data_IF_251186473818
#
_entry.id   IF_251186473818
#
_cell.length_a   1.000
_cell.length_b   1.000
_cell.length_c   1.000
_cell.angle_alpha   90.00
_cell.angle_beta   90.00
_cell.angle_gamma   90.00
#
_symmetry.space_group_name_H-M   'P 1'
#
loop_
_entity.id
_entity.type
_entity.pdbx_description
1 polymer ?
#
# COMPACT_ATOMS: atom_id res chain seq x y z
N UNK A 1 17.78 31.29 12.32
CA UNK A 1 18.02 32.58 12.38
C UNK A 1 18.55 32.80 14.24
N UNK A 2 18.28 31.81 15.29
CA UNK A 2 18.88 31.99 16.42
C UNK A 2 20.52 31.93 16.37
N UNK A 3 21.24 31.13 15.48
CA UNK A 3 22.95 31.09 15.69
C UNK A 3 23.35 32.10 14.96
N UNK A 4 22.98 32.81 14.55
CA UNK A 4 23.79 34.32 13.82
C UNK A 4 23.85 34.98 14.92
N UNK A 5 22.46 35.43 15.66
CA UNK A 5 22.67 36.50 17.15
C UNK A 5 23.75 35.99 18.12
N UNK A 6 24.36 34.15 18.21
CA UNK A 6 24.57 33.79 18.78
C UNK A 6 25.97 34.26 18.74
N UNK A 7 26.75 33.94 17.35
CA UNK A 7 28.01 34.42 16.86
C UNK A 7 28.08 35.66 16.63
N UNK A 8 27.17 36.90 16.99
CA UNK A 8 27.47 38.47 16.98
C UNK A 8 27.84 38.67 17.96
N UNK A 9 27.21 37.32 19.53
CA UNK A 9 27.32 38.31 20.84
C UNK A 9 28.89 37.77 21.49
N UNK A 10 29.19 36.42 20.26
CA UNK A 10 30.83 36.06 20.99
C UNK A 10 31.67 36.72 20.28
N UNK A 11 31.40 37.59 19.41
CA UNK A 11 32.51 38.05 18.07
C UNK A 11 33.09 39.98 18.66
N UNK A 12 32.11 40.51 19.22
CA UNK A 12 32.64 41.72 19.49
C UNK A 12 33.76 41.49 20.71
N UNK A 13 34.99 42.09 20.89
CA UNK A 13 35.68 42.46 21.40
C UNK A 13 35.46 43.75 22.11
N UNK A 14 34.46 43.48 23.28
CA UNK A 14 34.16 44.40 24.50
C UNK A 14 34.76 44.30 25.14
N UNK A 15 35.86 45.38 25.30
CA UNK A 15 36.67 46.06 26.48
C UNK A 15 36.19 46.26 27.60
N UNK A 16 35.85 45.20 28.52
CA UNK A 16 34.55 45.51 29.47
C UNK A 16 35.81 46.11 30.36
N UNK A 17 35.90 46.99 30.61
CA UNK A 17 36.67 48.37 31.76
C UNK A 17 36.08 47.67 33.30
N UNK A 18 36.25 46.61 33.74
CA UNK A 18 36.36 45.97 35.25
C UNK A 18 36.72 46.92 35.98
N UNK A 19 35.94 48.15 36.10
CA UNK A 19 35.94 49.17 37.59
C UNK A 19 35.32 47.76 38.68
N UNK A 20 36.51 47.73 39.55
CA UNK A 20 36.77 46.62 40.66
C UNK A 20 35.34 47.43 41.54
N UNK A 21 34.31 47.21 41.81
CA UNK A 21 33.69 48.00 43.32
C UNK A 21 33.63 46.44 43.77
N UNK A 22 34.73 46.51 44.78
CA UNK A 22 34.59 45.67 46.75
C UNK A 22 33.35 45.97 47.23
N UNK A 23 32.15 45.46 46.62
CA UNK A 23 30.73 45.20 47.24
C UNK A 23 30.93 43.96 47.63
N UNK A 24 31.07 43.17 48.74
CA UNK A 24 31.19 42.33 49.25
C UNK A 24 30.00 41.74 49.16
N UNK A 25 29.60 41.00 48.12
CA UNK A 25 28.49 39.81 47.77
C UNK A 25 28.66 38.46 48.33
N UNK A 26 28.33 38.98 49.84
CA UNK A 26 27.67 37.86 50.76
C UNK A 26 26.65 37.37 50.42
N UNK A 27 25.39 36.40 50.14
CA UNK A 27 24.48 36.16 49.71
C UNK A 27 23.91 36.00 48.18
N UNK A 28 24.48 34.96 47.20
CA UNK A 28 24.02 34.39 46.00
C UNK A 28 23.90 32.85 46.15
N UNK A 29 24.01 32.35 47.56
CA UNK A 29 24.28 31.27 47.82
C UNK A 29 22.57 31.04 47.23
N UNK A 30 21.25 31.33 47.40
CA UNK A 30 20.23 31.09 46.89
C UNK A 30 19.88 30.39 45.75
N UNK A 31 20.67 31.55 44.75
CA UNK A 31 20.27 32.07 43.38
C UNK A 31 21.03 30.54 42.84
N UNK A 32 22.36 30.22 43.63
CA UNK A 32 22.63 28.97 42.83
C UNK A 32 22.13 27.37 43.22
N UNK A 33 21.38 27.72 44.12
CA UNK A 33 20.78 26.44 44.99
C UNK A 33 19.18 26.31 43.66
N UNK A 34 19.20 27.12 43.11
CA UNK A 34 18.31 26.92 42.08
C UNK A 34 18.42 26.59 40.50
N UNK A 35 19.40 27.25 40.61
CA UNK A 35 20.07 26.67 39.29
C UNK A 35 20.23 25.20 39.12
N UNK A 36 21.25 24.51 40.10
CA UNK A 36 21.49 23.38 41.04
C UNK A 36 20.03 22.34 40.32
N UNK A 37 18.84 22.81 40.71
CA UNK A 37 17.69 22.38 40.65
C UNK A 37 16.98 22.32 39.38
N UNK A 38 16.94 23.38 38.93
CA UNK A 38 16.89 23.40 37.66
C UNK A 38 17.75 22.35 36.45
N UNK A 39 19.11 22.58 36.82
CA UNK A 39 19.78 21.49 36.33
C UNK A 39 19.54 19.99 36.23
N UNK A 40 18.85 19.86 37.13
CA UNK A 40 18.75 18.26 38.11
C UNK A 40 17.43 17.75 37.46
N UNK A 41 16.59 18.91 37.07
CA UNK A 41 15.33 18.65 36.96
C UNK A 41 15.50 18.36 35.57
N UNK A 42 16.67 19.12 34.57
CA UNK A 42 16.42 19.17 33.19
C UNK A 42 17.50 17.61 32.71
N UNK A 43 18.56 17.44 33.57
CA UNK A 43 18.76 16.20 33.26
C UNK A 43 18.16 14.63 33.92
N UNK A 44 17.15 14.91 34.91
CA UNK A 44 16.24 13.39 35.49
C UNK A 44 15.11 13.91 33.69
N UNK A 45 14.76 14.99 33.15
CA UNK A 45 13.75 15.31 32.20
C UNK A 45 14.52 14.26 30.60
N UNK A 46 15.68 14.54 30.39
CA UNK A 46 16.69 14.15 29.49
C UNK A 46 16.88 12.49 29.57
N UNK A 47 17.18 12.41 30.45
CA UNK A 47 17.45 10.85 31.31
C UNK A 47 15.84 10.02 30.80
N UNK A 48 15.05 10.65 31.52
CA UNK A 48 13.49 10.25 31.04
C UNK A 48 13.17 9.79 29.50
N UNK A 49 13.30 10.97 29.04
CA UNK A 49 12.87 11.01 27.29
C UNK A 49 13.89 9.52 26.55
N UNK A 50 15.15 9.92 26.81
CA UNK A 50 16.00 8.96 26.37
C UNK A 50 15.61 7.59 26.68
N UNK A 51 15.32 7.41 27.65
CA UNK A 51 15.34 5.80 27.95
C UNK A 51 13.47 5.72 27.57
N UNK A 52 12.34 6.51 27.04
CA UNK A 52 11.81 6.16 26.76
C UNK A 52 11.42 6.00 25.47
N UNK A 53 12.51 6.60 24.50
CA UNK A 53 12.93 6.59 23.30
C UNK A 53 13.67 5.01 22.83
N UNK A 54 14.74 5.15 23.62
CA UNK A 54 14.92 3.72 23.95
C UNK A 54 14.04 2.15 24.00
N UNK A 55 12.98 2.47 24.30
CA UNK A 55 11.75 1.83 24.38
C UNK A 55 11.02 2.03 23.86
N UNK A 56 11.02 3.03 22.57
CA UNK A 56 10.28 2.72 21.40
C UNK A 56 9.10 3.47 21.74
N UNK A 57 8.90 3.74 22.98
CA UNK A 57 7.57 4.21 23.70
C UNK A 57 7.15 6.15 22.99
N UNK A 58 8.32 6.46 22.46
CA UNK A 58 7.87 8.19 21.56
C UNK A 58 7.87 7.76 20.25
N UNK A 59 7.79 6.50 19.50
CA UNK A 59 7.91 6.17 18.20
C UNK A 59 6.84 5.95 17.94
N UNK A 60 5.88 5.59 16.79
CA UNK A 60 4.99 5.43 15.66
C UNK A 60 4.62 3.70 16.13
N UNK A 61 4.31 2.96 16.60
CA UNK A 61 4.33 1.67 16.64
C UNK A 61 3.64 0.89 15.10
N UNK A 62 3.20 1.56 14.45
CA UNK A 62 2.35 1.40 12.85
C UNK A 62 3.26 2.73 12.14
N UNK A 63 3.87 2.66 11.00
CA UNK A 63 4.03 3.71 9.95
C UNK A 63 2.65 3.39 8.76
N UNK A 64 1.99 3.87 8.23
CA UNK A 64 1.57 3.94 6.62
C UNK A 64 2.96 4.22 6.00
N UNK A 65 3.34 3.76 4.93
CA UNK A 65 4.24 4.08 4.07
C UNK A 65 4.15 4.28 2.49
N UNK A 66 3.87 5.00 1.93
CA UNK A 66 3.46 5.66 0.65
C UNK A 66 4.78 5.99 -0.30
N UNK A 67 4.40 4.90 -1.57
CA UNK A 67 5.77 5.40 -1.98
C UNK A 67 5.48 5.68 -3.31
N UNK A 68 6.08 6.58 -4.74
CA UNK A 68 5.58 7.07 -5.60
C UNK A 68 5.39 5.58 -6.39
N UNK A 69 5.08 5.90 -7.45
CA UNK A 69 4.34 5.28 -9.18
C UNK A 69 5.90 4.56 -9.56
N UNK A 70 7.22 4.88 -8.56
CA UNK A 70 8.36 4.59 -9.37
C UNK A 70 8.28 2.82 -10.43
N UNK A 71 9.10 2.73 -11.08
CA UNK A 71 9.17 1.67 -11.66
C UNK A 71 11.28 1.34 -11.98
N UNK A 72 11.29 -0.02 -11.66
CA UNK A 72 12.24 -0.78 -12.09
C UNK A 72 12.38 -1.71 -13.48
N UNK A 73 12.75 -1.25 -14.48
CA UNK A 73 12.55 -2.59 -15.21
C UNK A 73 13.25 -3.19 -15.74
N UNK A 74 13.45 -4.63 -15.96
CA UNK A 74 14.49 -5.84 -15.84
C UNK A 74 15.19 -5.82 -14.58
N UNK A 75 14.55 -5.90 -13.48
CA UNK A 75 15.04 -6.34 -11.83
C UNK A 75 15.18 -7.92 -11.96
N UNK A 76 16.64 -8.38 -11.47
CA UNK A 76 16.96 -9.64 -11.20
C UNK A 76 15.84 -10.13 -10.03
N UNK A 77 15.31 -11.20 -10.33
CA UNK A 77 14.82 -12.45 -9.43
C UNK A 77 15.05 -13.87 -9.06
N UNK A 78 14.74 -14.16 -7.83
CA UNK A 78 15.61 -15.85 -7.63
C UNK A 78 14.52 -15.78 -6.72
N UNK A 79 13.44 -17.08 -7.34
CA UNK A 79 12.56 -17.12 -6.13
C UNK A 79 12.76 -18.63 -5.27
N UNK A 80 13.85 -19.42 -5.90
CA UNK A 80 14.09 -20.41 -5.59
C UNK A 80 16.58 -20.58 -5.01
N UNK A 81 16.65 -19.21 -5.30
CA UNK A 81 17.93 -18.94 -5.58
C UNK A 81 19.28 -19.60 -6.34
N UNK A 82 18.04 -20.28 -7.22
CA UNK A 82 19.10 -21.05 -8.18
C UNK A 82 18.75 -20.60 -9.62
N UNK A 83 17.59 -19.94 -9.54
CA UNK A 83 17.31 -19.19 -11.33
C UNK A 83 17.31 -18.03 -11.16
N UNK A 84 17.58 -17.84 -12.23
CA UNK A 84 17.58 -16.06 -12.21
C UNK A 84 16.48 -16.10 -13.69
N UNK A 85 15.18 -14.71 -13.08
CA UNK A 85 14.66 -14.35 -13.94
C UNK A 85 14.79 -12.76 -14.34
N UNK A 86 14.34 -11.94 -15.28
CA UNK A 86 14.06 -10.40 -14.92
C UNK A 86 12.73 -10.50 -15.05
N UNK A 87 12.45 -9.27 -14.25
CA UNK A 87 10.87 -9.05 -13.64
C UNK A 87 11.14 -6.90 -13.98
N UNK A 88 9.52 -6.57 -14.48
CA UNK A 88 9.55 -5.22 -13.97
C UNK A 88 8.79 -5.32 -12.11
N UNK A 89 9.56 -4.48 -11.79
CA UNK A 89 9.48 -3.88 -10.20
C UNK A 89 8.73 -2.57 -9.90
N UNK A 90 7.74 -2.28 -9.79
CA UNK A 90 6.79 -1.03 -9.03
C UNK A 90 6.98 -0.83 -7.37
N UNK A 91 7.75 0.33 -7.17
CA UNK A 91 7.34 0.69 -5.74
C UNK A 91 5.99 0.85 -5.17
N UNK A 92 4.94 1.65 -5.52
CA UNK A 92 3.73 1.45 -4.87
C UNK A 92 3.38 0.54 -4.21
N UNK A 93 3.88 -0.79 -4.79
CA UNK A 93 3.51 -2.16 -4.76
C UNK A 93 3.64 -2.29 -2.98
N UNK A 94 4.77 -1.22 -2.70
CA UNK A 94 5.39 -1.71 -1.37
C UNK A 94 5.07 -0.69 -0.19
N UNK A 95 3.65 -0.07 -0.95
CA UNK A 95 2.77 1.14 -0.07
C UNK A 95 2.16 0.12 1.07
N UNK A 96 1.91 0.49 2.28
CA UNK A 96 0.76 -0.02 3.14
C UNK A 96 1.62 0.21 4.64
N UNK A 97 1.37 -0.68 5.29
CA UNK A 97 1.06 -0.26 6.65
C UNK A 97 2.84 -1.68 7.65
N UNK A 98 3.64 -0.84 8.16
CA UNK A 98 4.87 -1.70 8.46
C UNK A 98 4.75 -1.12 10.12
N UNK A 99 5.23 -2.33 10.59
CA UNK A 99 4.69 -2.27 12.17
C UNK A 99 6.66 -2.38 12.97
N UNK A 100 6.33 -1.67 13.80
CA UNK A 100 7.67 -1.53 14.74
C UNK A 100 8.36 -2.92 15.33
N UNK A 101 9.20 -3.31 14.83
CA UNK A 101 9.81 -4.43 15.03
C UNK A 101 11.37 -4.24 15.70
N UNK A 102 11.08 -3.59 16.52
CA UNK A 102 12.62 -3.20 17.79
C UNK A 102 13.69 -2.52 16.64
N UNK A 103 14.67 -2.54 17.64
CA UNK A 103 15.86 -1.57 17.46
C UNK A 103 16.64 -2.36 16.59
N UNK A 104 17.34 -1.76 15.47
CA UNK A 104 18.74 -2.79 14.58
C UNK A 104 19.61 -1.69 14.74
N UNK A 105 20.87 -2.15 15.18
CA UNK A 105 22.31 -1.03 15.06
C UNK A 105 21.73 0.03 16.07
N UNK A 106 20.86 -0.06 16.90
CA UNK A 106 20.54 1.62 17.55
C UNK A 106 19.25 2.39 17.00
N UNK A 107 18.61 2.21 15.64
CA UNK A 107 17.96 2.76 14.83
C UNK A 107 16.38 1.91 15.24
N UNK A 108 15.61 2.11 14.56
CA UNK A 108 13.83 1.52 14.50
C UNK A 108 13.74 0.93 13.39
N UNK A 109 13.16 -0.18 12.93
CA UNK A 109 13.15 -1.02 12.31
C UNK A 109 11.75 -1.10 12.11
N UNK A 110 11.05 -0.92 11.22
CA UNK A 110 9.93 -1.06 11.20
C UNK A 110 9.24 -2.45 9.41
N UNK A 111 8.86 -3.33 9.72
CA UNK A 111 8.65 -4.15 8.99
C UNK A 111 6.93 -4.47 9.18
N UNK A 112 7.19 -4.34 7.08
CA UNK A 112 6.07 -4.67 6.64
C UNK A 112 5.92 -6.25 6.60
N UNK A 113 4.47 -6.38 7.58
CA UNK A 113 4.94 -7.98 7.87
C UNK A 113 5.45 -9.12 7.13
N UNK A 114 6.67 -9.29 8.09
CA UNK A 114 8.09 -9.76 7.54
C UNK A 114 9.03 -9.04 6.99
N UNK A 115 10.36 -9.02 8.12
CA UNK A 115 11.60 -9.73 7.77
C UNK A 115 12.65 -8.20 7.79
N UNK A 116 13.38 -8.52 8.48
CA UNK A 116 14.67 -8.01 9.50
C UNK A 116 15.78 -6.89 8.83
N UNK A 117 16.23 -5.62 9.56
CA UNK A 117 17.22 -5.30 9.67
C UNK A 117 17.66 -4.01 8.97
N UNK A 118 17.52 -2.70 9.70
CA UNK A 118 17.97 -1.27 9.17
C UNK A 118 16.42 -0.68 8.06
N UNK A 119 16.69 0.75 7.98
CA UNK A 119 16.06 0.98 7.22
C UNK A 119 16.11 1.40 5.54
N UNK A 120 15.96 0.37 5.24
CA UNK A 120 15.92 -0.34 3.96
C UNK A 120 14.92 -1.14 3.96
N UNK A 121 14.22 -0.77 2.47
CA UNK A 121 13.39 -1.59 1.59
C UNK A 121 13.97 -2.66 0.59
N UNK A 122 13.74 -3.98 1.64
CA UNK A 122 14.28 -5.00 0.07
C UNK A 122 13.51 -6.05 0.61
N UNK A 123 13.49 -6.74 -0.76
CA UNK A 123 13.11 -8.36 -0.70
C UNK A 123 13.77 -8.93 -0.97
N UNK A 124 13.27 -10.16 -0.35
CA UNK A 124 14.28 -11.46 -0.22
C UNK A 124 14.98 -12.06 -1.77
N UNK A 125 14.12 -12.03 -3.00
CA UNK A 125 14.49 -12.38 -3.89
C UNK A 125 14.85 -11.38 -4.98
N UNK A 126 14.90 -10.21 -4.38
CA UNK A 126 15.68 -8.68 -5.49
C UNK A 126 16.97 -8.94 -5.38
N UNK A 127 17.73 -9.58 -6.51
CA UNK A 127 19.24 -9.00 -6.54
C UNK A 127 19.64 -8.22 -7.47
N UNK A 128 20.71 -7.54 -7.35
CA UNK A 128 21.46 -6.17 -8.06
C UNK A 128 22.07 -6.96 -9.03
N UNK A 129 22.98 -7.71 -8.70
CA UNK A 129 24.24 -8.53 -9.19
C UNK A 129 24.03 -10.14 -9.46
N UNK A 130 24.31 -10.47 -10.00
CA UNK A 130 24.14 -12.48 -10.33
C UNK A 130 25.52 -13.14 -9.84
N UNK A 131 26.39 -11.89 -9.42
CA UNK A 131 27.87 -12.54 -8.27
C UNK A 131 27.09 -12.81 -7.13
N UNK A 132 27.20 -14.03 -6.45
CA UNK A 132 26.42 -14.70 -5.05
C UNK A 132 27.89 -14.13 -3.81
N UNK A 133 28.78 -13.32 -4.65
CA UNK A 133 29.96 -13.13 -3.44
C UNK A 133 29.48 -11.72 -2.64
N UNK A 134 28.45 -11.13 -2.86
CA UNK A 134 27.84 -10.00 -1.71
C UNK A 134 26.39 -9.67 -1.31
N UNK A 135 26.08 -11.61 -0.75
CA UNK A 135 25.39 -11.73 0.47
C UNK A 135 24.98 -11.21 1.42
N UNK A 136 26.43 -10.56 2.04
CA UNK A 136 27.14 -10.73 3.39
C UNK A 136 27.19 -9.25 3.22
N UNK A 137 26.83 -8.05 2.18
CA UNK A 137 26.87 -6.54 2.58
C UNK A 137 25.79 -6.23 2.14
N UNK A 138 25.35 -5.64 3.64
CA UNK A 138 24.30 -5.29 3.85
C UNK A 138 23.95 -3.81 3.17
N UNK A 139 25.14 -3.36 2.42
CA UNK A 139 25.06 -2.29 1.91
C UNK A 139 24.85 -1.89 0.62
N UNK A 140 24.42 -2.99 -0.22
CA UNK A 140 24.18 -3.25 -1.59
C UNK A 140 23.06 -4.36 -1.68
N UNK A 141 21.85 -4.50 -1.03
CA UNK A 141 20.53 -5.15 -1.10
C UNK A 141 19.40 -4.23 -0.79
N UNK A 142 19.85 -2.97 -0.84
CA UNK A 142 18.14 -1.86 -0.59
C UNK A 142 18.05 -1.63 -2.01
N UNK A 143 16.49 -1.69 -1.92
CA UNK A 143 15.56 -0.88 -2.55
C UNK A 143 15.43 0.25 -2.55
N UNK A 144 15.17 0.58 -1.71
CA UNK A 144 15.04 2.21 -1.05
C UNK A 144 15.50 2.17 -0.09
N UNK A 145 16.37 3.26 -0.10
CA UNK A 145 16.98 4.06 1.31
C UNK A 145 16.63 5.73 1.56
N UNK A 146 16.93 6.14 2.82
CA UNK A 146 16.88 7.22 2.75
C UNK A 146 17.85 8.24 2.91
N UNK A 147 18.44 9.19 3.11
CA UNK A 147 19.93 9.86 3.25
C UNK A 147 20.31 9.55 4.53
N UNK A 148 21.63 9.61 4.75
CA UNK A 148 22.14 9.57 6.09
C UNK A 148 21.44 10.54 7.02
N UNK A 149 20.83 10.63 8.14
CA UNK A 149 20.54 11.45 9.11
C UNK A 149 20.55 10.72 10.88
N UNK A 150 20.26 11.97 11.15
CA UNK A 150 20.53 11.48 13.05
C UNK A 150 19.00 11.59 13.55
N UNK A 151 18.08 12.02 12.62
CA UNK A 151 16.68 11.78 12.72
C UNK A 151 15.98 10.18 13.75
N UNK A 152 15.73 10.04 15.07
CA UNK A 152 15.06 8.65 15.34
C UNK A 152 13.74 8.84 15.12
N UNK A 153 13.15 9.30 14.21
CA UNK A 153 11.55 9.24 13.80
C UNK A 153 11.88 9.48 12.08
N UNK A 154 10.67 8.48 11.17
CA UNK A 154 11.28 8.40 10.20
C UNK A 154 10.46 8.88 9.29
N UNK A 155 8.88 9.66 10.34
CA UNK A 155 8.56 9.99 9.80
C UNK A 155 8.62 11.43 9.39
N UNK A 156 9.74 12.18 10.31
CA UNK A 156 10.92 13.36 9.60
C UNK A 156 11.76 12.94 8.74
N UNK A 157 11.82 12.17 8.14
CA UNK A 157 12.94 11.82 6.54
C UNK A 157 12.28 12.03 5.34
N UNK A 158 11.06 13.02 5.02
CA UNK A 158 10.46 13.16 3.79
C UNK A 158 11.27 13.10 2.71
N UNK A 159 12.56 13.23 2.79
CA UNK A 159 13.39 13.75 1.37
C UNK A 159 14.44 13.42 1.46
N UNK A 160 15.03 13.33 0.05
CA UNK A 160 16.09 12.43 0.04
C UNK A 160 16.37 11.07 -0.34
N UNK A 161 15.29 10.50 -0.11
CA UNK A 161 15.11 8.81 -0.54
C UNK A 161 15.63 9.07 -2.25
N UNK A 162 16.37 7.45 -2.03
CA UNK A 162 16.82 7.04 -2.94
C UNK A 162 16.39 5.73 -3.40
N UNK A 163 16.09 5.63 -4.78
CA UNK A 163 15.61 4.57 -5.18
C UNK A 163 16.40 3.52 -6.10
N UNK A 164 16.64 2.21 -6.15
CA UNK A 164 17.15 1.51 -6.98
C UNK A 164 15.91 1.01 -8.02
N UNK A 165 16.44 1.43 -9.48
CA UNK A 165 15.53 1.63 -10.53
C UNK A 165 16.55 0.49 -12.11
N UNK A 166 17.82 0.28 -10.87
CA UNK A 166 18.88 -0.46 -12.21
C UNK A 166 20.18 0.73 -12.16
N UNK A 167 19.71 1.98 -11.83
CA UNK A 167 20.35 3.30 -11.23
C UNK A 167 19.80 4.22 -10.13
N UNK A 168 20.58 4.42 -9.25
CA UNK A 168 20.11 5.14 -8.53
C UNK A 168 19.42 6.52 -8.51
N UNK A 169 18.44 6.58 -8.23
CA UNK A 169 17.22 7.87 -8.70
C UNK A 169 17.00 8.03 -7.38
N UNK A 170 16.69 9.16 -7.61
CA UNK A 170 16.03 10.07 -6.16
C UNK A 170 14.05 9.81 -6.50
N UNK A 171 13.84 9.79 -5.41
CA UNK A 171 12.19 9.24 -5.27
C UNK A 171 12.08 10.50 -3.96
N UNK A 172 10.44 10.03 -3.57
CA UNK A 172 9.35 10.63 -2.42
C UNK A 172 9.12 9.39 -2.10
N UNK A 173 9.13 9.19 -0.32
CA UNK A 173 8.40 8.10 0.16
C UNK A 173 8.00 9.18 1.02
N UNK A 174 5.96 9.17 1.31
CA UNK A 174 5.23 9.73 2.36
C UNK A 174 5.20 8.63 2.96
N UNK A 175 5.54 9.16 4.84
CA UNK A 175 5.15 8.56 5.78
C UNK A 175 4.64 9.00 7.34
N UNK A 176 3.25 8.38 7.41
CA UNK A 176 2.65 8.66 8.33
C UNK A 176 2.10 8.24 9.59
N UNK A 177 2.27 7.98 10.76
CA UNK A 177 2.07 7.22 11.88
C UNK A 177 0.18 7.05 11.75
N UNK A 178 0.00 5.40 11.85
CA UNK A 178 -0.84 4.69 11.85
C UNK A 178 -1.63 4.99 13.40
N UNK A 179 -1.19 5.74 14.20
CA UNK A 179 -1.61 5.22 15.75
C UNK A 179 -2.79 6.65 15.79
N UNK A 180 -3.75 5.86 16.56
CA UNK A 180 -4.73 7.17 16.91
C UNK A 180 -4.27 7.40 18.32
N UNK A 181 -5.04 8.93 19.08
CA UNK A 181 -5.08 8.95 20.62
C UNK A 181 -6.32 9.38 20.90
N UNK A 182 -7.12 9.17 20.37
CA UNK A 182 -8.31 9.88 20.04
C UNK A 182 -9.43 9.20 19.38
N UNK A 183 -10.90 8.70 19.34
CA UNK A 183 -12.07 8.30 18.72
C UNK A 183 -11.88 8.73 17.42
N UNK A 184 -11.67 10.62 17.85
CA UNK A 184 -11.81 12.00 16.59
C UNK A 184 -11.02 10.74 15.52
N UNK A 185 -9.71 10.60 15.51
CA UNK A 185 -8.53 9.88 14.71
C UNK A 185 -8.84 8.47 13.79
N UNK A 186 -10.09 7.41 14.42
CA UNK A 186 -10.86 6.73 13.98
C UNK A 186 -12.02 7.33 13.33
N UNK A 187 -11.53 8.20 12.42
CA UNK A 187 -12.76 8.65 11.65
C UNK A 187 -14.39 9.09 12.75
N UNK A 188 -14.64 8.57 13.97
CA UNK A 188 -15.90 9.04 14.81
C UNK A 188 -16.69 7.03 14.72
N UNK A 189 -15.81 6.50 13.64
CA UNK A 189 -16.35 4.87 13.10
C UNK A 189 -15.89 4.08 13.90
N UNK A 190 -14.76 4.20 14.75
CA UNK A 190 -14.46 3.15 15.98
C UNK A 190 -13.80 3.76 17.09
N UNK A 191 -13.34 3.12 17.90
CA UNK A 191 -13.26 3.34 19.33
C UNK A 191 -11.59 3.84 19.20
N UNK A 192 -10.83 4.00 19.95
CA UNK A 192 -8.98 4.27 19.76
C UNK A 192 -8.85 3.71 20.83
N UNK A 193 -8.17 2.08 21.10
CA UNK A 193 -7.65 1.51 22.15
C UNK A 193 -6.49 1.03 21.81
N UNK A 194 -5.63 1.45 23.18
CA UNK A 194 -4.01 0.84 22.55
C UNK A 194 -3.54 1.63 21.28
N UNK A 195 -3.56 2.93 21.01
CA UNK A 195 -3.24 3.51 20.28
C UNK A 195 -3.78 2.96 18.64
N UNK A 196 -4.49 2.12 18.43
CA UNK A 196 -5.31 1.64 17.28
C UNK A 196 -6.42 1.47 17.12
N UNK A 197 -6.97 1.94 16.07
CA UNK A 197 -8.64 2.27 15.62
C UNK A 197 -8.86 0.81 15.80
N UNK A 198 -9.84 0.69 16.62
CA UNK A 198 -10.77 -0.83 16.94
C UNK A 198 -12.24 -0.42 15.83
N UNK A 199 -12.35 -0.50 14.76
CA UNK A 199 -13.46 0.08 14.02
C UNK A 199 -14.92 -0.74 14.08
N UNK A 200 -15.92 -0.36 14.16
CA UNK A 200 -17.31 -0.66 14.27
C UNK A 200 -17.86 -1.63 13.58
N UNK A 201 -17.41 -3.11 13.27
CA UNK A 201 -18.05 -4.02 12.83
C UNK A 201 -19.54 -4.10 12.53
N UNK A 202 -20.22 -3.75 13.05
CA UNK A 202 -21.65 -3.42 12.57
C UNK A 202 -22.29 -2.82 11.65
N UNK A 203 -21.47 -1.65 11.41
CA UNK A 203 -21.85 -0.79 10.96
C UNK A 203 -20.77 -0.71 9.35
N UNK A 204 -19.55 -2.14 9.41
CA UNK A 204 -18.45 -2.55 8.06
C UNK A 204 -17.82 -1.35 7.86
N UNK A 205 -17.56 -0.24 8.25
CA UNK A 205 -16.07 0.23 8.08
C UNK A 205 -14.73 -0.55 8.52
N UNK A 206 -13.79 -0.08 7.52
CA UNK A 206 -12.40 -0.44 7.81
C UNK A 206 -11.44 0.51 7.65
N UNK A 207 -10.35 0.30 7.43
CA UNK A 207 -9.32 1.03 7.32
C UNK A 207 -8.56 1.14 8.63
N UNK A 208 -7.13 1.47 8.97
CA UNK A 208 -6.61 1.72 9.73
C UNK A 208 -7.02 2.82 10.98
N UNK A 209 -7.53 3.60 9.89
CA UNK A 209 -8.29 5.42 11.01
C UNK A 209 -10.32 4.84 10.65
N UNK A 210 -10.43 3.86 10.70
CA UNK A 210 -12.11 3.28 10.09
C UNK A 210 -12.55 4.54 9.04
N UNK A 211 -11.64 4.80 8.40
CA UNK A 211 -11.97 6.05 7.12
C UNK A 211 -13.06 5.19 5.81
N UNK A 212 -12.54 3.87 5.37
CA UNK A 212 -13.21 3.13 4.67
C UNK A 212 -14.32 2.86 4.61
N UNK A 213 -15.39 3.19 4.01
CA UNK A 213 -16.84 3.26 3.93
C UNK A 213 -17.04 1.50 4.03
N UNK A 214 -18.77 1.56 4.32
CA UNK A 214 -18.48 -0.47 4.56
C UNK A 214 -19.32 -1.08 2.72
N UNK A 215 -17.80 -1.48 2.95
CA UNK A 215 -18.15 -2.75 1.49
C UNK A 215 -19.68 -2.69 0.82
N UNK A 216 -19.66 -2.77 -0.16
CA UNK A 216 -20.53 -2.85 -1.00
C UNK A 216 -20.50 -4.68 -1.11
N UNK A 217 -21.84 -5.46 -0.85
CA UNK A 217 -21.94 -6.89 -0.48
C UNK A 217 -21.63 -7.63 -1.74
N UNK A 218 -22.00 -6.97 -2.87
CA UNK A 218 -22.06 -7.45 -4.18
C UNK A 218 -21.68 -6.67 -5.27
N UNK A 219 -20.35 -6.64 -6.24
CA UNK A 219 -20.20 -5.68 -7.20
C UNK A 219 -21.18 -6.01 -8.67
N UNK A 220 -21.27 -5.22 -9.35
CA UNK A 220 -21.82 -5.30 -10.51
C UNK A 220 -21.01 -4.99 -11.94
N UNK A 221 -20.57 -5.61 -12.42
CA UNK A 221 -19.95 -5.10 -13.70
C UNK A 221 -20.39 -4.44 -14.51
N UNK A 222 -20.07 -3.63 -16.01
CA UNK A 222 -21.09 -2.90 -16.73
C UNK A 222 -21.10 -4.32 -17.68
N UNK A 223 -21.28 -5.38 -17.79
CA UNK A 223 -21.60 -6.46 -18.41
C UNK A 223 -22.74 -7.63 -17.75
N UNK A 224 -22.75 -6.68 -16.26
CA UNK A 224 -23.85 -7.43 -15.31
C UNK A 224 -23.33 -8.73 -14.77
N UNK A 225 -22.18 -8.82 -14.96
CA UNK A 225 -22.02 -9.79 -13.98
C UNK A 225 -21.43 -9.59 -12.58
N UNK A 226 -21.60 -10.00 -11.62
CA UNK A 226 -21.76 -9.80 -10.06
C UNK A 226 -20.36 -11.17 -9.69
N UNK A 227 -19.43 -10.04 -8.35
CA UNK A 227 -18.99 -10.10 -7.48
C UNK A 227 -18.92 -10.34 -6.20
N UNK A 228 -18.67 -11.62 -5.57
CA UNK A 228 -19.47 -11.13 -3.88
C UNK A 228 -18.09 -10.93 -3.35
N UNK A 229 -18.55 -10.11 -1.91
CA UNK A 229 -17.38 -9.54 -1.32
C UNK A 229 -17.08 -11.11 -0.57
N UNK A 230 -15.48 -11.19 -0.30
CA UNK A 230 -15.04 -12.13 0.42
C UNK A 230 -15.07 -11.76 1.78
N UNK A 231 -16.03 -13.32 2.35
CA UNK A 231 -15.83 -13.18 3.61
C UNK A 231 -15.39 -14.77 4.09
N UNK A 232 -14.74 -14.63 5.16
CA UNK A 232 -14.42 -15.92 6.12
C UNK A 232 -14.97 -16.06 7.44
N UNK A 233 -16.01 -16.98 7.31
CA UNK A 233 -16.81 -16.90 8.43
C UNK A 233 -17.73 -15.59 8.45
N UNK A 234 -17.83 -14.83 9.73
CA UNK A 234 -18.06 -13.61 9.34
C UNK A 234 -17.33 -12.31 10.01
N UNK A 235 -16.02 -12.63 9.00
CA UNK A 235 -14.97 -11.68 9.02
C UNK A 235 -14.68 -11.24 7.23
N UNK A 236 -14.68 -10.11 7.12
CA UNK A 236 -14.54 -9.94 5.60
C UNK A 236 -12.57 -10.04 5.37
N UNK A 237 -12.44 -10.16 4.31
CA UNK A 237 -11.20 -10.06 3.90
C UNK A 237 -10.85 -9.48 3.41
N UNK A 238 -9.62 -8.50 3.99
CA UNK A 238 -9.10 -7.13 3.50
C UNK A 238 -7.56 -7.44 3.12
N UNK A 239 -7.22 -6.71 2.02
CA UNK A 239 -5.53 -6.76 1.65
C UNK A 239 -5.96 -5.05 1.87
N UNK A 240 -4.53 -4.96 2.20
CA UNK A 240 -4.26 -3.10 2.60
C UNK A 240 -5.30 -2.81 3.01
N UNK A 241 -6.26 -3.06 3.89
CA UNK A 241 -7.12 -2.44 4.48
C UNK A 241 -8.25 -2.49 3.80
N UNK A 242 -8.45 -2.87 2.50
CA UNK A 242 -9.72 -2.65 1.40
C UNK A 242 -9.71 -4.18 1.39
N UNK A 243 -11.49 -3.99 0.93
CA UNK A 243 -11.90 -5.47 1.03
C UNK A 243 -11.84 -6.03 -0.48
N UNK A 244 -12.04 -7.46 -0.11
CA UNK A 244 -11.49 -8.66 -1.67
C UNK A 244 -12.63 -9.28 -1.96
N UNK A 245 -12.96 -9.11 -3.61
CA UNK A 245 -14.13 -9.71 -4.24
C UNK A 245 -13.78 -10.38 -4.79
N UNK A 246 -14.68 -11.69 -5.16
CA UNK A 246 -14.54 -12.73 -5.77
C UNK A 246 -15.57 -13.27 -6.81
N UNK A 247 -15.44 -13.18 -8.38
CA UNK A 247 -16.28 -13.54 -9.04
C UNK A 247 -16.44 -15.32 -9.34
N UNK A 248 -16.88 -16.32 -9.24
CA UNK A 248 -16.96 -17.47 -9.19
C UNK A 248 -17.79 -17.66 -10.56
N UNK A 249 -16.59 -18.08 -11.18
CA UNK A 249 -16.87 -18.50 -12.68
C UNK A 249 -17.24 -19.86 -12.94
N UNK A 250 -18.36 -20.77 -13.08
CA UNK A 250 -18.67 -22.34 -13.33
C UNK A 250 -18.85 -22.32 -14.36
N UNK A 251 -17.64 -22.97 -14.85
CA UNK A 251 -17.34 -23.89 -16.45
C UNK A 251 -18.75 -24.82 -16.45
N UNK A 252 -20.11 -24.79 -17.40
CA UNK A 252 -20.40 -26.09 -17.75
C UNK A 252 -19.98 -26.65 -18.93
N UNK A 253 -18.91 -27.55 -18.87
CA UNK A 253 -18.08 -28.71 -19.38
C UNK A 253 -18.03 -28.34 -20.79
N UNK A 254 -17.12 -28.00 -21.63
CA UNK A 254 -16.26 -27.68 -22.38
C UNK A 254 -16.88 -26.24 -23.81
N UNK A 255 -17.04 -25.30 -23.00
CA UNK A 255 -17.35 -24.58 -23.62
C UNK A 255 -16.25 -23.51 -23.31
N UNK A 256 -15.33 -22.23 -23.85
CA UNK A 256 -15.04 -21.26 -23.98
C UNK A 256 -15.44 -20.60 -22.29
N UNK A 257 -14.00 -20.11 -21.29
CA UNK A 257 -14.83 -19.27 -20.78
C UNK A 257 -14.41 -18.06 -21.59
N UNK A 258 -15.95 -17.41 -21.77
CA UNK A 258 -15.95 -16.00 -22.17
C UNK A 258 -16.63 -15.15 -20.94
N UNK A 259 -15.90 -14.51 -20.30
CA UNK A 259 -16.50 -13.34 -19.18
C UNK A 259 -17.36 -12.68 -19.08
N UNK A 260 -17.76 -12.91 -20.85
CA UNK A 260 -18.84 -11.86 -21.33
C UNK A 260 -18.09 -10.45 -21.64
N UNK A 261 -16.86 -10.26 -21.24
CA UNK A 261 -16.08 -9.07 -21.47
C UNK A 261 -15.94 -8.60 -22.49
N UNK A 262 -15.88 -9.89 -23.86
CA UNK A 262 -15.77 -9.35 -25.80
C UNK A 262 -17.30 -9.45 -25.89
N UNK A 263 -18.15 -8.49 -26.67
CA UNK A 263 -19.05 -8.26 -26.93
C UNK A 263 -20.47 -8.00 -26.30
N UNK A 264 -21.42 -7.21 -26.52
CA UNK A 264 -23.03 -7.24 -26.09
C UNK A 264 -22.80 -7.87 -27.78
N UNK A 265 -24.33 -8.50 -27.55
CA UNK A 265 -24.97 -9.65 -28.67
C UNK A 265 -25.27 -8.86 -29.71
N UNK A 266 -24.22 -7.92 -30.33
CA UNK A 266 -25.12 -6.89 -31.60
C UNK A 266 -26.16 -7.97 -32.05
N UNK A 267 -27.42 -7.81 -31.76
CA UNK A 267 -28.00 -8.26 -33.04
C UNK A 267 -28.84 -7.26 -34.33
N UNK A 268 -27.15 -8.05 -35.03
CA UNK A 268 -27.72 -8.16 -36.63
C UNK A 268 -26.08 -7.78 -37.45
N UNK A 269 -25.86 -8.51 -37.79
CA UNK A 269 -24.94 -8.25 -39.58
C UNK A 269 -23.68 -7.35 -39.10
N UNK A 270 -23.16 -7.51 -38.66
CA UNK A 270 -21.66 -7.07 -39.05
C UNK A 270 -20.36 -8.10 -39.10
N UNK A 271 -20.44 -8.82 -40.40
CA UNK A 271 -19.60 -10.12 -41.20
C UNK A 271 -18.11 -9.47 -41.35
N UNK A 272 -17.86 -8.04 -40.03
CA UNK A 272 -16.47 -7.57 -40.01
C UNK A 272 -15.45 -9.02 -39.43
N UNK A 273 -14.48 -9.94 -40.06
CA UNK A 273 -14.01 -10.70 -39.51
C UNK A 273 -13.27 -10.26 -39.15
N UNK A 274 -12.68 -9.64 -37.56
CA UNK A 274 -11.72 -10.20 -36.43
C UNK A 274 -12.13 -11.66 -36.22
N UNK A 275 -10.98 -12.36 -36.23
CA UNK A 275 -11.40 -13.47 -35.53
C UNK A 275 -11.39 -13.43 -34.18
N UNK A 276 -12.69 -13.91 -33.87
CA UNK A 276 -12.56 -14.26 -32.23
C UNK A 276 -11.35 -13.62 -31.13
N UNK A 277 -11.19 -12.58 -30.96
CA UNK A 277 -9.64 -12.27 -29.74
C UNK A 277 -10.48 -13.60 -28.81
N UNK A 278 -9.66 -14.82 -28.91
CA UNK A 278 -10.31 -15.91 -28.80
C UNK A 278 -10.51 -16.52 -27.42
N UNK A 279 -11.69 -17.14 -26.86
CA UNK A 279 -11.29 -18.23 -26.03
C UNK A 279 -10.45 -17.45 -24.45
N UNK A 280 -10.31 -16.69 -24.02
CA UNK A 280 -9.47 -16.07 -23.16
C UNK A 280 -8.89 -16.50 -21.95
N UNK A 281 -9.86 -17.44 -21.34
CA UNK A 281 -9.35 -18.35 -20.39
C UNK A 281 -9.08 -19.66 -21.55
N UNK A 282 -8.26 -20.78 -21.85
CA UNK A 282 -7.60 -21.53 -22.13
C UNK A 282 -8.94 -23.04 -21.69
N UNK A 283 -8.94 -23.90 -22.32
CA UNK A 283 -9.94 -25.27 -21.91
C UNK A 283 -9.42 -25.25 -20.68
N UNK A 284 -9.95 -24.94 -19.81
CA UNK A 284 -10.05 -25.55 -18.53
C UNK A 284 -11.24 -26.44 -17.95
N UNK A 285 -10.27 -27.29 -17.55
CA UNK A 285 -11.50 -28.19 -17.22
C UNK A 285 -12.01 -28.19 -15.32
N UNK A 286 -11.82 -27.18 -14.88
CA UNK A 286 -12.04 -26.32 -13.34
C UNK A 286 -12.12 -25.29 -13.38
N UNK A 287 -13.18 -25.28 -12.36
CA UNK A 287 -14.16 -23.89 -12.09
C UNK A 287 -12.88 -22.97 -11.62
N UNK A 288 -12.75 -21.65 -11.97
CA UNK A 288 -11.94 -20.39 -11.64
C UNK A 288 -12.73 -19.26 -11.15
N UNK A 289 -11.80 -18.94 -9.84
CA UNK A 289 -12.42 -17.64 -9.34
C UNK A 289 -11.34 -16.87 -9.54
N UNK A 290 -12.05 -15.71 -10.04
CA UNK A 290 -11.91 -14.07 -10.25
C UNK A 290 -11.59 -13.57 -8.96
N UNK A 291 -10.70 -12.79 -8.75
CA UNK A 291 -10.17 -12.05 -7.41
C UNK A 291 -9.67 -11.06 -7.89
N UNK A 292 -10.76 -9.95 -7.23
CA UNK A 292 -10.60 -8.45 -7.43
C UNK A 292 -9.41 -8.19 -5.88
N UNK A 293 -8.93 -7.54 -5.94
CA UNK A 293 -7.86 -7.09 -5.12
C UNK A 293 -7.05 -5.82 -4.87
N UNK A 294 -6.88 -5.15 -3.98
CA UNK A 294 -6.22 -3.95 -4.23
C UNK A 294 -4.85 -4.03 -3.36
N UNK A 295 -3.82 -3.13 -3.86
CA UNK A 295 -2.32 -3.30 -4.63
C UNK A 295 -1.62 -2.51 -3.56
N UNK A 296 -1.86 -1.69 -3.50
CA UNK A 296 -1.38 -0.22 -2.72
C UNK A 296 -2.05 1.07 -3.01
N UNK A 297 -1.87 1.16 -4.78
CA UNK A 297 -2.61 1.99 -5.54
C UNK A 297 -3.42 1.90 -6.74
N UNK A 298 -3.75 0.60 -6.73
CA UNK A 298 -4.48 0.25 -8.28
C UNK A 298 -5.45 -1.32 -7.64
N UNK A 299 -6.42 -1.43 -8.03
CA UNK A 299 -7.54 -2.55 -8.24
C UNK A 299 -6.87 -3.19 -9.42
N UNK A 300 -6.56 -5.18 -8.98
CA UNK A 300 -6.30 -5.88 -9.96
C UNK A 300 -7.12 -7.13 -10.17
N UNK A 301 -7.46 -7.88 -10.86
CA UNK A 301 -8.13 -8.91 -11.13
C UNK A 301 -7.91 -10.13 -11.99
N UNK A 302 -7.28 -11.14 -10.86
CA UNK A 302 -6.59 -12.43 -10.41
C UNK A 302 -7.23 -13.49 -10.90
N UNK A 303 -7.39 -14.39 -12.13
CA UNK A 303 -7.97 -16.09 -11.88
C UNK A 303 -7.01 -16.37 -10.92
N UNK A 304 -7.75 -17.42 -10.30
CA UNK A 304 -7.40 -18.02 -9.34
C UNK A 304 -8.07 -19.68 -9.76
N UNK A 305 -7.22 -20.98 -9.77
CA UNK A 305 -7.63 -22.26 -9.20
C UNK A 305 -8.76 -22.62 -7.97
N UNK A 306 -8.94 -22.00 -6.14
CA UNK A 306 -9.21 -22.20 -5.77
C UNK A 306 -9.41 -20.24 -5.12
N UNK A 307 -10.57 -20.40 -4.22
CA UNK A 307 -11.25 -18.75 -3.74
C UNK A 307 -9.88 -18.99 -2.15
N UNK A 308 -9.11 -19.90 -1.92
CA UNK A 308 -8.57 -19.99 -0.66
C UNK A 308 -7.01 -20.36 -0.82
N UNK A 309 -6.43 -20.29 -1.89
CA UNK A 309 -5.15 -20.15 -2.22
C UNK A 309 -4.73 -19.11 -3.08
N UNK A 310 -5.62 -18.15 -3.50
CA UNK A 310 -5.95 -16.80 -3.67
C UNK A 310 -4.80 -15.74 -2.33
N UNK A 311 -5.48 -16.21 -0.93
CA UNK A 311 -5.11 -15.73 0.08
C UNK A 311 -3.92 -16.15 0.52
N UNK A 312 -3.55 -17.57 0.59
CA UNK A 312 -2.27 -17.78 0.40
C UNK A 312 -0.69 -17.06 -0.04
N UNK A 313 -1.26 -16.96 -1.59
CA UNK A 313 -0.68 -16.33 -2.19
C UNK A 313 0.09 -14.85 -2.58
N UNK A 314 -1.54 -14.41 -2.11
CA UNK A 314 -1.27 -12.94 -2.01
C UNK A 314 -0.41 -12.71 -0.74
N UNK A 315 -1.31 -13.16 -0.01
CA UNK A 315 -0.25 -12.73 1.61
C UNK A 315 1.54 -13.02 1.73
N UNK A 316 1.47 -13.83 0.92
CA UNK A 316 2.85 -14.46 1.28
C UNK A 316 4.21 -13.88 0.60
N UNK A 317 3.58 -12.84 -1.07
CA UNK A 317 4.86 -12.48 -2.23
C UNK A 317 3.96 -11.21 -2.61
N UNK A 318 2.84 -10.82 -2.06
CA UNK A 318 2.32 -10.25 -3.87
C UNK A 318 3.41 -8.67 -3.85
N UNK A 319 4.24 -8.41 -3.65
CA UNK A 319 5.01 -6.93 -3.48
C UNK A 319 5.41 -6.58 -5.00
N UNK A 320 5.97 -7.58 -5.75
CA UNK A 320 6.70 -7.31 -6.41
C UNK A 320 7.19 -8.25 -8.32
N UNK A 321 6.21 -9.40 -7.84
CA UNK A 321 6.65 -10.54 -8.86
C UNK A 321 5.95 -11.17 -9.98
N UNK A 322 5.27 -10.22 -10.54
CA UNK A 322 3.92 -11.31 -11.65
C UNK A 322 4.48 -10.88 -12.87
N UNK A 323 5.23 -11.21 -13.42
CA UNK A 323 5.48 -10.91 -15.22
C UNK A 323 5.12 -12.37 -15.12
N UNK A 324 4.20 -13.46 -14.59
CA UNK A 324 4.14 -15.35 -14.58
C UNK A 324 2.38 -14.48 -13.98
N UNK A 325 2.08 -13.64 -13.42
CA UNK A 325 0.38 -13.22 -13.21
C UNK A 325 -0.06 -12.81 -14.46
N UNK A 326 0.70 -12.18 -15.06
CA UNK A 326 0.22 -11.47 -16.52
C UNK A 326 0.29 -12.67 -17.69
N UNK A 327 1.32 -13.00 -17.32
CA UNK A 327 1.78 -14.59 -19.19
C UNK A 327 0.82 -14.86 -19.61
N UNK A 328 -0.30 -15.71 -18.61
CA UNK A 328 -0.99 -17.12 -19.16
C UNK A 328 -2.59 -16.99 -19.13
N UNK A 329 -3.26 -15.53 -18.72
CA UNK A 329 -4.27 -15.66 -18.43
C UNK A 329 -4.95 -14.04 -18.26
N UNK A 330 -5.35 -13.32 -18.86
CA UNK A 330 -5.13 -11.80 -18.60
C UNK A 330 -5.69 -11.07 -17.63
N UNK A 331 -5.48 -9.85 -17.26
CA UNK A 331 -5.74 -9.02 -15.78
C UNK A 331 -6.21 -7.80 -16.04
N UNK A 332 -7.31 -7.70 -15.29
CA UNK A 332 -7.72 -6.02 -15.39
C UNK A 332 -7.23 -5.05 -14.59
N UNK A 333 -6.73 -4.21 -14.78
CA UNK A 333 -6.10 -3.22 -13.67
C UNK A 333 -7.06 -1.94 -13.49
N UNK A 334 -7.43 -1.27 -12.83
CA UNK A 334 -7.71 -0.11 -12.47
C UNK A 334 -6.96 0.86 -13.04
N UNK A 335 -7.49 2.00 -13.24
CA UNK A 335 -6.53 3.51 -12.99
C UNK A 335 -5.36 3.51 -11.56
N UNK A 336 -5.06 4.60 -11.45
CA UNK A 336 -4.04 4.71 -9.40
C UNK A 336 -5.83 5.56 -9.52
N UNK A 337 -5.43 4.54 -8.30
CA UNK A 337 -6.61 4.87 -7.13
C UNK A 337 -6.24 5.04 -5.69
N UNK A 338 -6.63 5.59 -4.99
CA UNK A 338 -6.62 5.70 -3.15
C UNK A 338 -7.87 5.26 -2.56
N UNK A 339 -8.99 5.02 -3.45
CA UNK A 339 -10.06 4.71 -2.90
C UNK A 339 -10.28 3.27 -2.93
N UNK A 340 -11.35 3.66 -1.55
CA UNK A 340 -11.19 2.46 -1.01
C UNK A 340 -12.00 0.62 -1.29
N UNK A 341 -13.11 1.25 -2.35
CA UNK A 341 -13.72 0.53 -3.32
C UNK A 341 -13.29 0.34 -4.76
N UNK A 342 -13.41 -0.34 -5.43
CA UNK A 342 -13.44 -0.35 -6.93
C UNK A 342 -14.52 0.42 -7.40
N UNK A 343 -15.50 1.09 -7.01
CA UNK A 343 -16.53 1.02 -7.86
C UNK A 343 -16.63 2.89 -8.40
N UNK A 344 -16.93 2.81 -9.29
CA UNK A 344 -16.49 4.01 -10.16
C UNK A 344 -15.00 4.48 -10.68
N UNK A 345 -14.59 3.58 -10.44
CA UNK A 345 -12.93 3.67 -10.85
C UNK A 345 -12.89 2.59 -12.12
N UNK A 346 -12.13 3.18 -13.18
CA UNK A 346 -11.83 3.10 -14.68
C UNK A 346 -11.19 1.61 -14.41
N UNK A 347 -11.38 0.94 -15.14
CA UNK A 347 -10.83 -0.26 -15.71
C UNK A 347 -10.30 -0.69 -17.06
N UNK A 348 -9.21 -1.10 -16.97
CA UNK A 348 -8.34 -1.56 -18.41
C UNK A 348 -7.86 -2.90 -18.41
N UNK A 349 -8.45 -3.57 -19.68
CA UNK A 349 -7.78 -5.29 -19.55
C UNK A 349 -6.55 -4.82 -20.34
N UNK A 350 -5.25 -5.60 -20.20
CA UNK A 350 -4.31 -6.11 -20.11
C UNK A 350 -4.55 -6.78 -21.57
N UNK A 351 -3.68 -6.14 -22.27
CA UNK A 351 -4.22 -7.26 -23.70
C UNK A 351 -2.20 -7.50 -24.19
N UNK A 352 -2.07 -8.81 -23.88
CA UNK A 352 -0.89 -9.43 -24.00
C UNK A 352 -0.56 -10.01 -25.21
N UNK A 353 0.02 -9.61 -26.65
CA UNK A 353 0.27 -10.16 -27.65
C UNK A 353 1.45 -10.96 -27.63
N UNK A 354 1.87 -12.38 -28.31
CA UNK A 354 3.06 -12.86 -28.45
C UNK A 354 3.91 -11.98 -29.17
N UNK A 355 3.63 -11.06 -29.93
CA UNK A 355 4.62 -10.33 -30.64
C UNK A 355 4.74 -9.19 -30.09
N UNK A 356 4.06 -8.51 -28.71
CA UNK A 356 4.24 -7.66 -28.21
C UNK A 356 5.21 -7.70 -26.99
N UNK A 357 6.51 -8.59 -26.63
CA UNK A 357 7.24 -9.19 -25.68
C UNK A 357 8.00 -7.48 -25.72
N UNK A 358 7.93 -6.34 -26.24
CA UNK A 358 8.54 -5.63 -26.87
C UNK A 358 8.52 -4.64 -25.85
N UNK A 359 8.78 -3.74 -24.92
CA UNK A 359 9.06 -2.27 -24.52
C UNK A 359 7.75 -1.19 -25.14
N UNK A 360 7.67 -1.07 -25.77
CA UNK A 360 6.58 -0.09 -26.33
C UNK A 360 5.67 0.70 -26.05
N UNK A 361 4.73 -0.43 -24.77
CA UNK A 361 3.92 0.07 -23.83
C UNK A 361 4.01 -0.07 -22.64
N UNK A 362 5.03 -0.01 -22.52
CA UNK A 362 5.29 -0.07 -20.80
C UNK A 362 5.27 -0.72 -20.19
N UNK A 363 4.93 -1.73 -18.59
CA UNK A 363 4.77 -2.64 -17.56
C UNK A 363 4.17 -3.47 -17.99
N UNK A 364 2.69 -3.05 -18.49
CA UNK A 364 1.22 -3.61 -18.68
C UNK A 364 0.86 -4.08 -19.43
N UNK A 365 2.11 -3.65 -21.24
CA UNK A 365 1.68 -3.65 -22.22
C UNK A 365 0.33 -2.88 -23.16
N UNK A 366 -0.47 -3.48 -23.46
CA UNK A 366 -1.13 -2.57 -24.23
C UNK A 366 -2.43 -2.64 -23.92
N UNK A 367 -3.32 -1.28 -23.04
CA UNK A 367 -4.63 -1.65 -22.28
C UNK A 367 -5.45 -1.45 -22.94
N UNK A 368 -6.87 -2.35 -22.70
CA UNK A 368 -8.20 -1.86 -23.57
C UNK A 368 -9.18 -1.32 -22.61
N UNK A 369 -9.53 0.61 -22.78
CA UNK A 369 -10.53 0.18 -21.34
C UNK A 369 -11.82 -0.69 -21.19
N UNK A 370 -12.23 -1.01 -20.38
CA UNK A 370 -13.57 -1.82 -19.89
C UNK A 370 -14.67 -0.95 -20.08
N UNK A 371 -15.26 0.31 -18.71
CA UNK A 371 -15.75 1.07 -18.68
C UNK A 371 -16.27 1.07 -20.04
N UNK A 372 -17.91 1.28 -20.73
CA UNK A 372 -18.66 1.62 -21.88
C UNK A 372 -18.68 2.65 -22.20
N UNK A 373 -18.27 3.80 -21.03
CA UNK A 373 -18.16 5.32 -20.89
C UNK A 373 -16.67 5.42 -20.08
N UNK A 374 -15.91 6.34 -20.36
CA UNK A 374 -14.65 6.51 -19.68
C UNK A 374 -15.10 7.38 -18.55
N UNK A 375 -14.79 7.10 -17.58
CA UNK A 375 -14.73 8.04 -16.28
C UNK A 375 -16.06 7.80 -15.41
N UNK A 376 -17.03 6.54 -15.89
CA UNK A 376 -18.34 6.24 -15.01
C UNK A 376 -17.70 4.96 -14.26
N UNK A 377 -16.47 4.88 -14.22
CA UNK A 377 -16.04 3.35 -13.71
C UNK A 377 -16.36 2.09 -14.33
N UNK A 378 -16.04 0.98 -14.19
CA UNK A 378 -16.46 -0.43 -14.81
C UNK A 378 -17.20 -0.95 -13.66
N UNK A 379 -17.01 -0.42 -12.26
CA UNK A 379 -17.74 -1.72 -11.07
C UNK A 379 -18.92 -0.87 -10.34
N UNK A 380 -19.99 -1.25 -9.96
CA UNK A 380 -21.24 -0.70 -9.48
C UNK A 380 -21.37 -1.72 -8.01
N UNK A 381 -22.27 -0.93 -7.14
CA UNK A 381 -22.65 -1.76 -6.31
C UNK A 381 -23.68 -2.25 -6.60
N UNK A 382 -23.72 -3.78 -6.67
CA UNK A 382 -25.54 -4.25 -6.84
C UNK A 382 -26.37 -3.73 -5.27
N UNK A 383 -27.02 -2.50 -5.51
CA UNK A 383 -28.14 -2.71 -4.74
C UNK A 383 -29.10 -4.04 -4.63
N UNK A 384 -29.23 -4.57 -3.51
CA UNK A 384 -30.45 -5.63 -3.48
C UNK A 384 -31.35 -4.72 -4.07
N UNK A 385 -31.76 -4.87 -5.64
CA UNK A 385 -33.56 -4.88 -5.62
C UNK A 385 -33.93 -5.05 -5.45
N UNK A 386 -34.53 -4.80 -4.08
CA UNK A 386 -35.60 -5.23 -3.18
C UNK A 386 -36.77 -6.08 -4.00
N UNK A 387 -36.40 -7.87 -3.55
CA UNK A 387 -37.53 -8.57 -4.04
C UNK A 387 -38.40 -8.32 -3.87
N UNK A 388 -38.98 -7.11 -3.47
CA UNK A 388 -40.47 -6.81 -3.14
C UNK A 388 -40.94 -6.11 -4.37
N UNK A 389 -40.54 -6.27 -5.19
CA UNK A 389 -41.35 -5.49 -7.08
C UNK A 389 -41.94 -6.54 -8.30
N UNK A 390 -42.53 -7.54 -7.23
CA UNK A 390 -43.51 -8.69 -8.24
C UNK A 390 -44.28 -9.00 -7.29
N UNK A 391 -45.18 -8.75 -6.39
CA UNK A 391 -46.59 -9.16 -5.80
C UNK A 391 -46.93 -8.20 -5.68
N UNK A 392 -47.70 -7.14 -6.49
CA UNK A 392 -49.09 -6.49 -6.42
C UNK A 392 -49.08 -5.59 -8.20
N UNK A 393 -50.15 -6.07 -8.79
CA UNK A 393 -51.31 -6.39 -9.11
C UNK A 393 -52.12 -7.04 -10.06
N UNK A 394 -52.72 -7.70 -10.57
CA UNK A 394 -53.89 -7.99 -11.33
C UNK A 394 -54.73 -7.35 -10.97
N UNK A 395 -55.49 -6.24 -11.09
CA UNK A 395 -56.55 -5.25 -10.95
C UNK A 395 -56.93 -4.87 -12.20
N UNK A 396 -58.14 -5.94 -13.10
CA UNK A 396 -58.64 -5.60 -14.22
C UNK A 396 -59.11 -4.13 -14.07
N UNK A 397 -58.93 -3.32 -14.70
CA UNK A 397 -60.89 -2.35 -15.07
C UNK A 397 -60.73 -2.31 -16.50
N UNK A 398 -61.68 -3.11 -16.62
CA UNK A 398 -62.53 -2.79 -18.05
C UNK A 398 -63.30 -1.15 -18.03
N UNK A 399 -63.18 -0.44 -18.27
CA UNK A 399 -64.28 0.90 -19.02
C UNK A 399 -63.50 1.28 -20.41
#
# INVERSE_FOLDING_TARGET
MFGARLFLATNEDTRIIITRRDHCFAKSTPIKFVYLINLVIVYAGLIFVTVQQKHGTLMCQSIEVTFDNTMWEGAWYTPDHETYQTRNLEYAFFNGVYRFDGFFGGLPRYVEQNKRGRWVFRHKNIIKNKSTKFQDDEECMWLARSQETVEFDLTSVNSGWKFWTGTIEAGTIEMECSECQRDSDCHWQGVCIDKACQCDKAQGFTGMHCSHEPACSKLRDDYGNGFDLAKLEDTTFVSYERNIYFQTVRGNNSESWDMGWGQKPNNGKDNVGDKSDGDFFGNYSSSKTLALVYSGNRWFGVPQNTSTDVFWKFNEEFHSFWSEFFSESGFILSEITEESSPIGVDFSRVIMTSVTKGNEYGPYGRLKPMAVFPGDGFFHCAVAKDEAAVSTSAVADNY
#
